data_IF_700248168395
#
_entry.id   IF_700248168395
#
_cell.length_a   1.000
_cell.length_b   1.000
_cell.length_c   1.000
_cell.angle_alpha   90.00
_cell.angle_beta   90.00
_cell.angle_gamma   90.00
#
_symmetry.space_group_name_H-M   'P 1'
#
loop_
_entity.id
_entity.type
_entity.pdbx_description
1 polymer ?
#
# COMPACT_ATOMS: atom_id res chain seq x y z
N UNK A 1 11.78 17.54 14.53
CA UNK A 1 10.78 17.16 15.74
C UNK A 1 10.12 18.43 16.25
N UNK A 2 10.44 19.98 15.87
CA UNK A 2 9.47 20.79 16.46
C UNK A 2 7.93 21.19 15.04
N UNK A 3 8.64 20.46 13.83
CA UNK A 3 7.68 20.76 12.87
C UNK A 3 6.52 19.74 13.09
N UNK A 4 6.69 18.60 13.22
CA UNK A 4 5.55 17.48 13.64
C UNK A 4 5.28 17.42 15.02
N UNK A 5 5.26 17.92 15.92
CA UNK A 5 5.06 18.83 17.27
C UNK A 5 3.88 19.70 17.18
N UNK A 6 4.41 21.00 16.07
CA UNK A 6 3.19 21.69 15.50
C UNK A 6 2.01 21.32 14.37
N UNK A 7 2.75 20.11 13.65
CA UNK A 7 1.35 19.44 13.12
C UNK A 7 0.31 18.94 13.28
N UNK A 8 1.03 18.12 14.55
CA UNK A 8 0.11 17.77 15.97
C UNK A 8 -1.45 18.77 16.28
N UNK A 9 -0.70 19.86 16.03
CA UNK A 9 -1.33 20.94 17.42
C UNK A 9 -2.32 21.71 16.47
N UNK A 10 -2.28 22.13 15.16
CA UNK A 10 -2.91 22.88 14.32
C UNK A 10 -4.26 22.01 13.01
N UNK A 11 -3.71 21.07 13.37
CA UNK A 11 -4.77 19.72 12.48
C UNK A 11 -4.58 19.53 11.44
N UNK A 12 -3.62 20.56 10.61
CA UNK A 12 -2.98 20.37 9.27
C UNK A 12 -1.32 20.94 9.44
N UNK A 13 -0.39 20.46 8.77
CA UNK A 13 0.71 21.09 8.61
C UNK A 13 1.47 20.67 7.07
N UNK A 14 2.08 21.51 6.43
CA UNK A 14 2.70 21.22 5.23
C UNK A 14 1.47 20.09 4.36
N UNK A 15 0.16 20.54 4.99
CA UNK A 15 -0.60 19.91 3.90
C UNK A 15 -1.06 18.11 4.04
N UNK A 16 -0.47 17.54 5.39
CA UNK A 16 -0.54 16.64 5.78
C UNK A 16 -2.23 16.24 7.07
N UNK A 17 -2.73 15.48 6.32
CA UNK A 17 -3.93 15.66 7.43
C UNK A 17 -3.89 14.71 8.24
N UNK A 18 -4.45 14.64 9.23
CA UNK A 18 -4.90 13.23 10.08
C UNK A 18 -6.21 12.31 9.68
N UNK A 19 -6.04 11.60 9.75
CA UNK A 19 -6.83 10.41 9.58
C UNK A 19 -8.74 10.41 9.80
N UNK A 20 -8.59 11.22 11.41
CA UNK A 20 -10.12 11.40 11.71
C UNK A 20 -10.37 12.92 11.74
N UNK A 21 -12.00 13.37 11.67
CA UNK A 21 -12.43 14.63 11.27
C UNK A 21 -13.27 14.35 12.87
N UNK A 22 -13.50 15.58 13.30
CA UNK A 22 -15.12 15.34 14.07
C UNK A 22 -15.66 15.89 13.45
N UNK A 23 -16.94 15.03 13.22
CA UNK A 23 -17.87 15.65 12.25
C UNK A 23 -19.10 16.77 13.13
N UNK A 24 -18.97 16.85 13.75
CA UNK A 24 -19.43 17.62 14.80
C UNK A 24 -19.07 19.43 14.78
N UNK A 25 -17.39 19.20 15.15
CA UNK A 25 -16.70 20.16 15.23
C UNK A 25 -16.08 20.53 14.17
N UNK A 26 -15.88 20.21 13.18
CA UNK A 26 -15.62 20.02 11.68
C UNK A 26 -13.84 19.76 12.01
N UNK A 27 -13.24 19.86 13.07
CA UNK A 27 -11.67 19.79 13.71
C UNK A 27 -10.96 18.64 13.36
N UNK A 28 -9.97 18.20 13.21
CA UNK A 28 -9.07 17.45 13.14
C UNK A 28 -8.98 16.74 14.28
N UNK A 29 -9.08 15.20 14.80
CA UNK A 29 -8.81 14.54 16.25
C UNK A 29 -7.19 14.31 15.45
N UNK A 30 -6.33 14.72 16.77
CA UNK A 30 -5.35 13.96 16.94
C UNK A 30 -5.19 12.94 16.86
N UNK A 31 -4.43 12.35 15.31
CA UNK A 31 -4.34 10.79 15.06
C UNK A 31 -3.71 10.72 14.23
N UNK A 32 -2.85 9.64 13.74
CA UNK A 32 -2.15 9.22 12.38
C UNK A 32 -2.08 10.12 11.13
N UNK A 33 -1.31 10.25 10.85
CA UNK A 33 -1.34 10.98 8.96
C UNK A 33 -0.51 9.80 8.29
N UNK A 34 -1.62 9.07 6.82
CA UNK A 34 -1.33 8.29 6.71
C UNK A 34 -1.58 8.64 5.16
N UNK A 35 -0.66 7.48 4.51
CA UNK A 35 -0.96 7.48 2.52
C UNK A 35 -1.42 6.48 2.32
N UNK A 36 -2.06 5.58 3.04
CA UNK A 36 -3.06 4.38 2.60
C UNK A 36 -4.25 4.60 3.45
N UNK A 37 -4.93 3.54 3.80
CA UNK A 37 -6.24 3.23 4.41
C UNK A 37 -6.46 4.64 4.70
N UNK A 38 -7.69 5.81 4.68
CA UNK A 38 -8.65 6.80 5.36
C UNK A 38 -7.52 7.83 4.61
N UNK A 39 -6.45 8.01 4.32
CA UNK A 39 -6.02 9.22 3.86
C UNK A 39 -5.50 9.45 2.60
N UNK A 40 -5.03 7.96 1.75
CA UNK A 40 -4.81 7.88 0.18
C UNK A 40 -5.39 8.94 -0.75
N UNK A 41 -6.98 8.31 -0.76
CA UNK A 41 -7.56 9.14 -1.66
C UNK A 41 -8.19 10.99 -1.30
N UNK A 42 -7.51 11.27 -0.37
CA UNK A 42 -7.73 12.71 -0.14
C UNK A 42 -6.89 13.23 -0.86
N UNK A 43 -5.72 12.35 -0.71
CA UNK A 43 -4.29 13.01 -1.82
C UNK A 43 -4.59 13.03 -3.32
N UNK A 44 -5.10 11.67 -3.46
CA UNK A 44 -5.35 11.49 -4.83
C UNK A 44 -6.32 12.46 -5.59
N UNK A 45 -7.46 12.82 -4.80
CA UNK A 45 -8.91 13.73 -5.24
C UNK A 45 -8.34 15.45 -5.32
N UNK A 46 -6.94 15.73 -4.63
CA UNK A 46 -6.70 16.93 -4.79
C UNK A 46 -6.04 16.94 -6.80
N UNK A 47 -5.60 16.48 -7.03
CA UNK A 47 -5.23 16.18 -8.37
C UNK A 47 -6.24 16.06 -9.27
N UNK A 48 -7.44 14.87 -9.15
CA UNK A 48 -8.18 15.11 -9.97
C UNK A 48 -9.02 15.73 -9.78
N UNK A 49 -9.51 16.56 -9.00
CA UNK A 49 -10.39 17.64 -8.42
C UNK A 49 -9.70 18.91 -9.78
N UNK A 50 -8.44 19.40 -9.44
CA UNK A 50 -7.90 20.44 -10.42
C UNK A 50 -8.06 20.09 -11.99
N UNK A 51 -7.92 18.39 -12.00
CA UNK A 51 -8.21 18.17 -13.65
C UNK A 51 -8.88 18.15 -14.09
N UNK A 52 -10.63 18.02 -13.35
CA UNK A 52 -11.72 17.33 -13.52
C UNK A 52 -12.29 19.11 -13.39
N UNK A 53 -11.99 19.74 -12.67
CA UNK A 53 -12.45 21.28 -13.13
C UNK A 53 -11.86 21.72 -14.22
N UNK A 54 -11.14 21.09 -15.33
CA UNK A 54 -10.74 21.84 -16.61
C UNK A 54 -9.39 22.42 -16.17
N UNK A 55 -8.63 22.85 -14.53
CA UNK A 55 -7.86 23.44 -14.27
C UNK A 55 -8.45 24.80 -13.75
N UNK A 56 -9.53 24.97 -13.42
CA UNK A 56 -9.99 26.35 -13.16
C UNK A 56 -9.78 26.45 -11.87
N UNK A 57 -10.13 25.85 -10.68
CA UNK A 57 -10.29 25.60 -9.42
C UNK A 57 -8.36 25.49 -8.78
N UNK A 58 -7.58 26.61 -8.78
CA UNK A 58 -6.52 26.35 -8.75
C UNK A 58 -6.17 25.91 -7.06
N UNK A 59 -7.61 26.75 -6.47
CA UNK A 59 -7.20 25.84 -4.92
C UNK A 59 -6.92 24.51 -4.65
N UNK A 60 -7.50 23.52 -5.18
CA UNK A 60 -7.23 22.06 -5.65
C UNK A 60 -5.32 21.62 -5.81
N UNK A 61 -4.88 22.43 -6.80
CA UNK A 61 -3.36 22.38 -7.34
C UNK A 61 -2.45 23.13 -6.12
N UNK A 62 -2.72 24.22 -5.82
CA UNK A 62 -2.34 24.60 -4.38
C UNK A 62 -2.27 23.81 -3.10
N UNK A 63 -3.19 23.22 -2.84
CA UNK A 63 -3.61 22.13 -1.83
C UNK A 63 -2.44 20.69 -2.17
N UNK A 64 -2.47 20.02 -3.23
CA UNK A 64 -1.65 19.14 -4.02
C UNK A 64 -0.37 19.54 -3.57
N UNK A 65 0.26 20.27 -3.90
CA UNK A 65 1.62 20.96 -4.32
C UNK A 65 2.30 21.46 -2.82
N UNK A 66 1.48 21.55 -2.24
CA UNK A 66 1.64 21.87 -0.55
C UNK A 66 1.58 20.02 0.15
N UNK A 67 0.84 19.47 -0.29
CA UNK A 67 0.44 18.06 0.54
C UNK A 67 2.01 17.28 -0.32
N UNK A 68 2.37 17.56 -1.48
CA UNK A 68 3.51 16.84 -2.03
C UNK A 68 4.43 17.01 -1.49
N UNK A 69 4.82 18.58 -1.18
CA UNK A 69 6.05 18.96 -0.60
C UNK A 69 5.67 18.31 0.87
N UNK A 70 4.91 18.15 1.80
CA UNK A 70 4.83 17.87 2.72
C UNK A 70 5.35 16.21 3.37
N UNK A 71 4.76 15.47 2.00
CA UNK A 71 4.65 13.96 1.78
C UNK A 71 6.28 13.68 1.60
N UNK A 72 6.79 14.69 0.77
CA UNK A 72 8.43 14.41 0.68
C UNK A 72 9.15 14.79 1.69
N UNK A 73 9.01 16.06 2.02
CA UNK A 73 9.91 16.36 3.70
C UNK A 73 9.83 15.01 4.62
N UNK A 74 8.40 14.86 5.16
CA UNK A 74 8.00 14.52 6.49
C UNK A 74 8.06 12.66 6.41
N UNK A 75 7.28 12.19 4.96
CA UNK A 75 6.86 10.51 4.90
C UNK A 75 7.86 9.98 4.26
N UNK A 76 8.17 10.46 2.81
CA UNK A 76 9.60 9.83 2.10
C UNK A 76 10.67 9.28 2.77
N UNK A 77 11.10 8.13 2.79
CA UNK A 77 12.67 7.33 3.60
C UNK A 77 12.85 6.65 2.68
N UNK A 78 14.26 6.78 2.49
CA UNK A 78 15.37 5.28 2.04
C UNK A 78 15.37 3.92 2.57
N UNK A 79 15.04 3.00 1.88
CA UNK A 79 15.78 1.59 3.17
C UNK A 79 17.10 1.85 3.02
N UNK A 80 17.47 0.39 3.67
CA UNK A 80 19.52 0.59 4.50
C UNK A 80 20.20 -0.61 3.84
N UNK A 81 19.06 -1.47 3.63
CA UNK A 81 19.63 -2.62 2.91
C UNK A 81 20.15 -2.78 1.88
N UNK A 82 19.11 -2.36 0.10
CA UNK A 82 19.52 -2.28 -0.91
C UNK A 82 20.24 -1.38 -1.41
N UNK A 83 20.71 -1.58 -2.96
CA UNK A 83 21.83 -0.74 -3.60
C UNK A 83 20.94 -1.34 -5.30
N UNK A 84 20.37 -0.09 -5.28
CA UNK A 84 20.04 1.02 -5.06
C UNK A 84 19.02 1.08 -4.08
N UNK A 85 19.23 2.20 -3.25
CA UNK A 85 17.92 1.99 -1.85
C UNK A 85 16.59 2.16 -2.28
N UNK A 86 15.66 1.28 -1.74
CA UNK A 86 14.42 1.32 -2.21
C UNK A 86 13.49 2.57 -1.31
N UNK A 87 13.16 3.75 -2.25
CA UNK A 87 12.35 4.39 -1.66
C UNK A 87 10.75 3.82 -1.41
N UNK A 88 10.46 4.44 0.28
CA UNK A 88 9.06 3.77 0.73
C UNK A 88 8.47 5.16 1.05
N UNK A 89 7.38 5.39 1.51
CA UNK A 89 6.71 5.81 2.02
C UNK A 89 5.77 5.58 3.42
N UNK A 90 6.31 6.45 4.59
CA UNK A 90 6.41 5.97 6.66
C UNK A 90 5.06 6.84 6.63
N UNK A 91 4.45 6.42 7.52
CA UNK A 91 3.02 6.60 8.45
C UNK A 91 3.92 7.65 9.54
N UNK A 92 3.07 8.55 10.20
CA UNK A 92 3.16 9.24 11.03
C UNK A 92 2.21 9.25 12.19
N UNK A 93 2.67 8.30 13.10
CA UNK A 93 2.12 7.80 14.69
C UNK A 93 2.57 8.67 15.41
N UNK A 94 1.54 9.23 16.50
CA UNK A 94 1.84 9.26 17.67
C UNK A 94 2.00 8.50 18.76
N UNK A 95 3.52 8.13 18.83
CA UNK A 95 4.01 7.10 19.79
C UNK A 95 3.89 5.46 19.17
N UNK A 96 5.20 4.71 19.44
CA UNK A 96 6.04 3.34 19.54
C UNK A 96 4.92 2.11 19.25
N UNK A 97 5.39 1.58 18.47
CA UNK A 97 5.40 0.47 18.09
C UNK A 97 6.14 -1.04 17.20
N UNK A 98 6.49 -1.76 18.09
CA UNK A 98 8.20 -2.62 17.73
C UNK A 98 7.53 -3.89 16.88
N UNK A 99 8.80 -4.00 16.25
CA UNK A 99 8.88 -4.85 14.81
C UNK A 99 8.95 -6.37 15.12
N UNK A 100 8.27 -7.36 13.79
CA UNK A 100 9.22 -9.08 13.96
C UNK A 100 9.05 -9.20 12.38
N UNK A 101 10.35 -10.24 11.64
CA UNK A 101 10.53 -10.29 10.57
C UNK A 101 10.25 -11.21 10.02
N UNK A 102 10.43 -11.43 8.72
CA UNK A 102 9.78 -12.12 7.57
C UNK A 102 10.17 -12.17 6.20
N UNK A 103 10.50 -12.99 5.26
CA UNK A 103 11.28 -12.92 3.84
C UNK A 103 10.20 -12.09 2.91
N UNK A 104 10.56 -11.85 1.70
CA UNK A 104 9.82 -11.04 1.04
C UNK A 104 8.67 -12.70 0.02
N UNK A 105 7.35 -12.10 -0.50
CA UNK A 105 6.51 -13.11 -1.31
C UNK A 105 7.13 -13.99 -2.04
N UNK A 106 6.60 -15.25 -1.77
CA UNK A 106 6.86 -16.62 -2.98
C UNK A 106 6.19 -16.09 -4.26
N UNK A 107 4.48 -15.60 -3.68
CA UNK A 107 3.84 -15.82 -4.72
C UNK A 107 3.77 -14.80 -5.78
N UNK A 108 4.67 -13.63 -5.68
CA UNK A 108 5.46 -12.62 -6.36
C UNK A 108 3.73 -11.79 -6.43
N UNK A 109 2.77 -11.77 -5.56
CA UNK A 109 1.62 -11.52 -5.48
C UNK A 109 2.32 -9.84 -3.99
N UNK A 110 1.96 -8.65 -3.95
CA UNK A 110 1.64 -7.97 -2.85
C UNK A 110 0.74 -8.28 -1.91
N UNK A 111 1.63 -8.37 -0.44
CA UNK A 111 0.36 -8.03 0.72
C UNK A 111 -0.52 -7.30 0.71
N UNK A 112 -1.38 -7.32 1.33
CA UNK A 112 -2.34 -6.22 1.87
C UNK A 112 -1.89 -5.40 2.54
N UNK A 113 -0.62 -5.68 3.30
CA UNK A 113 0.41 -4.54 4.19
C UNK A 113 1.68 -5.15 4.08
N UNK A 114 2.47 -4.47 3.59
CA UNK A 114 4.14 -4.57 3.79
C UNK A 114 4.28 -3.39 4.99
N UNK A 115 5.73 -4.09 5.84
CA UNK A 115 5.97 -3.02 6.63
C UNK A 115 7.54 -3.29 6.21
N UNK A 116 8.27 -1.51 5.97
CA UNK A 116 9.73 -1.58 6.14
C UNK A 116 10.44 -1.37 7.57
N UNK A 117 11.48 -1.91 7.02
CA UNK A 117 12.18 -2.12 8.79
C UNK A 117 12.97 -0.55 8.54
N UNK A 118 12.84 -0.54 10.02
CA UNK A 118 13.48 1.36 10.50
C UNK A 118 14.82 0.96 10.54
N UNK A 119 15.88 2.49 10.76
CA UNK A 119 17.13 1.71 10.59
C UNK A 119 17.64 1.48 12.02
N UNK A 120 16.50 1.90 13.13
CA UNK A 120 17.12 1.81 14.61
C UNK A 120 16.78 0.23 15.24
N UNK A 121 15.92 -0.61 14.10
CA UNK A 121 15.87 -2.02 14.61
C UNK A 121 16.86 -2.93 14.66
N UNK A 122 17.21 -3.20 15.98
CA UNK A 122 18.30 -4.17 16.63
C UNK A 122 18.72 -5.42 15.00
N UNK A 123 17.69 -5.66 14.32
CA UNK A 123 17.91 -6.80 14.02
C UNK A 123 17.50 -6.65 12.20
N UNK A 124 17.85 -5.41 11.32
CA UNK A 124 17.88 -4.59 9.95
C UNK A 124 18.47 -5.65 9.40
N UNK A 125 17.76 -6.80 8.81
CA UNK A 125 18.15 -7.85 7.89
C UNK A 125 18.78 -7.27 6.76
N UNK A 126 19.38 -8.42 5.99
CA UNK A 126 19.61 -8.25 3.79
C UNK A 126 18.48 -7.94 3.57
N UNK A 127 17.56 -7.86 3.90
CA UNK A 127 15.75 -7.55 3.46
C UNK A 127 14.87 -6.23 4.10
N UNK A 128 14.84 -5.25 3.22
CA UNK A 128 14.28 -4.27 3.59
C UNK A 128 12.98 -3.96 4.12
N UNK A 129 12.22 -4.85 3.74
CA UNK A 129 10.36 -4.74 4.23
C UNK A 129 10.36 -6.26 4.15
N UNK A 130 8.92 -6.50 4.94
CA UNK A 130 8.62 -7.67 5.46
C UNK A 130 7.31 -7.64 5.77
N UNK A 131 6.14 -9.24 6.12
CA UNK A 131 4.63 -9.16 6.11
C UNK A 131 4.94 -9.86 7.27
N UNK A 132 3.96 -9.05 8.63
CA UNK A 132 3.96 -9.37 10.01
C UNK A 132 3.16 -10.33 10.02
N UNK A 133 4.25 -11.72 10.72
CA UNK A 133 3.69 -13.12 11.04
C UNK A 133 2.83 -13.44 11.64
N UNK A 134 2.01 -14.21 12.18
CA UNK A 134 1.06 -14.42 13.04
C UNK A 134 1.89 -15.58 13.91
N UNK A 135 1.37 -15.14 15.54
CA UNK A 135 2.47 -15.28 16.69
C UNK A 135 2.20 -16.96 16.28
N UNK A 136 3.61 -17.68 16.53
CA UNK A 136 3.71 -18.83 16.81
C UNK A 136 3.08 -19.60 18.07
N UNK A 137 1.95 -20.31 18.09
CA UNK A 137 1.50 -20.93 19.22
C UNK A 137 3.18 -21.85 20.37
N UNK A 138 3.00 -21.58 21.37
CA UNK A 138 4.39 -21.74 21.96
C UNK A 138 4.44 -23.19 22.30
N UNK A 139 3.22 -24.16 22.27
CA UNK A 139 2.98 -25.16 22.73
C UNK A 139 2.61 -26.29 21.38
N UNK A 140 2.04 -25.72 20.86
CA UNK A 140 1.96 -26.74 19.20
C UNK A 140 3.30 -26.47 18.12
N UNK A 141 3.62 -25.38 18.52
CA UNK A 141 4.76 -25.04 17.71
C UNK A 141 3.89 -24.34 16.06
N UNK A 142 2.59 -24.53 15.91
CA UNK A 142 1.82 -23.96 15.15
C UNK A 142 1.63 -22.74 14.95
N UNK A 143 2.00 -21.74 13.49
CA UNK A 143 1.39 -20.29 13.42
C UNK A 143 -0.09 -20.47 13.82
N UNK A 144 -0.64 -19.18 14.23
CA UNK A 144 -2.02 -18.96 14.15
C UNK A 144 -2.48 -18.85 12.58
N UNK A 145 -3.39 -18.66 12.15
CA UNK A 145 -4.45 -18.20 10.95
C UNK A 145 -3.64 -17.11 10.42
N UNK A 146 -3.24 -16.87 8.98
CA UNK A 146 -2.59 -15.46 8.41
C UNK A 146 -2.76 -14.75 8.63
N UNK A 147 -1.95 -13.37 9.12
CA UNK A 147 -2.54 -12.07 9.40
C UNK A 147 -3.05 -11.32 8.17
N UNK A 148 -4.24 -10.24 8.27
CA UNK A 148 -4.64 -9.71 7.10
C UNK A 148 -3.47 -8.79 6.26
N UNK A 149 -2.30 -9.18 6.96
CA UNK A 149 -1.26 -8.31 6.08
C UNK A 149 -0.74 -9.47 5.20
N UNK A 150 -0.83 -10.82 5.59
CA UNK A 150 -0.47 -11.81 4.35
C UNK A 150 -1.45 -11.93 3.14
N UNK A 151 -2.83 -11.53 3.37
CA UNK A 151 -3.64 -11.71 1.72
C UNK A 151 -3.47 -10.71 0.78
N UNK A 152 -3.99 -11.36 -0.19
CA UNK A 152 -3.94 -10.83 -1.38
C UNK A 152 -5.30 -10.68 -2.04
N UNK A 153 -5.82 -9.21 -1.78
CA UNK A 153 -7.79 -9.26 -2.03
C UNK A 153 -7.79 -8.79 -3.46
N UNK A 154 -6.76 -8.66 -4.94
CA UNK A 154 -6.96 -8.61 -5.97
C UNK A 154 -7.09 -7.31 -6.21
N UNK A 155 -6.31 -6.41 -5.46
CA UNK A 155 -6.43 -4.90 -5.33
C UNK A 155 -5.34 -4.49 -6.48
N UNK A 156 -5.72 -3.28 -6.83
CA UNK A 156 -5.86 -2.64 -8.56
C UNK A 156 -4.36 -1.71 -8.39
N UNK A 157 -4.21 -1.22 -6.81
CA UNK A 157 -3.42 0.04 -6.70
C UNK A 157 -2.20 -0.23 -7.51
N UNK A 158 -1.25 -1.05 -7.35
CA UNK A 158 -0.02 -1.86 -8.39
C UNK A 158 -0.27 -1.57 -9.31
N UNK A 159 -1.09 -2.16 -10.36
CA UNK A 159 -1.52 -1.88 -11.85
C UNK A 159 -1.70 -0.47 -11.99
N UNK A 160 -2.38 -0.22 -11.22
CA UNK A 160 -2.71 1.33 -11.47
C UNK A 160 -1.76 2.20 -11.83
N UNK A 161 -0.84 1.94 -10.89
CA UNK A 161 0.82 3.08 -11.09
C UNK A 161 1.62 2.65 -11.57
N UNK A 162 1.08 1.29 -12.08
CA UNK A 162 2.07 0.93 -13.61
C UNK A 162 1.46 1.49 -14.57
N UNK A 163 0.03 1.23 -15.27
CA UNK A 163 -0.24 2.08 -16.09
C UNK A 163 -0.31 3.37 -15.98
N UNK A 164 -0.20 3.87 -14.80
CA UNK A 164 0.05 5.54 -15.22
C UNK A 164 1.51 5.97 -15.55
N UNK A 165 2.65 5.10 -15.20
CA UNK A 165 3.97 4.87 -15.12
C UNK A 165 4.51 4.45 -16.55
N UNK A 166 3.58 3.62 -17.38
CA UNK A 166 3.55 3.68 -19.11
C UNK A 166 2.88 4.87 -19.51
N UNK A 167 2.37 5.32 -19.14
CA UNK A 167 1.58 6.44 -20.04
C UNK A 167 2.32 7.85 -19.92
N UNK A 168 2.76 8.01 -18.70
CA UNK A 168 3.72 8.80 -18.98
C UNK A 168 5.15 9.10 -19.50
N UNK A 169 6.00 7.79 -19.11
CA UNK A 169 7.26 7.28 -20.04
C UNK A 169 7.43 6.79 -21.36
N UNK A 170 6.51 5.97 -21.35
CA UNK A 170 6.27 4.72 -22.62
C UNK A 170 7.19 3.79 -22.36
N UNK A 171 8.05 3.92 -21.47
CA UNK A 171 9.09 2.54 -21.20
C UNK A 171 8.15 1.53 -20.61
N UNK A 172 8.56 0.03 -21.79
CA UNK A 172 7.53 -1.23 -21.64
C UNK A 172 7.94 -2.09 -20.73
N UNK A 173 8.98 -1.80 -19.66
CA UNK A 173 9.22 -2.35 -18.64
C UNK A 173 8.12 -2.33 -17.89
N UNK A 174 6.87 -1.50 -17.70
CA UNK A 174 5.82 -1.63 -16.73
C UNK A 174 4.70 -2.26 -17.19
N UNK A 175 4.90 -2.22 -18.25
CA UNK A 175 3.84 -3.60 -19.21
C UNK A 175 4.84 -4.82 -18.85
N UNK A 176 5.92 -5.47 -19.01
CA UNK A 176 6.32 -6.58 -18.52
C UNK A 176 6.18 -6.94 -17.18
N UNK A 177 6.32 -5.69 -16.19
CA UNK A 177 6.06 -6.16 -14.66
C UNK A 177 4.20 -6.51 -14.38
N UNK A 178 3.50 -5.40 -15.25
CA UNK A 178 1.88 -6.03 -15.16
C UNK A 178 1.36 -7.03 -15.85
N UNK A 179 2.33 -7.84 -16.84
CA UNK A 179 1.99 -9.30 -17.35
C UNK A 179 2.76 -10.01 -16.10
N UNK A 180 3.78 -9.80 -15.73
CA UNK A 180 4.18 -10.56 -14.30
C UNK A 180 3.19 -11.16 -13.52
N UNK A 181 2.60 -9.37 -12.87
CA UNK A 181 1.57 -9.31 -11.70
C UNK A 181 0.52 -10.44 -12.33
N UNK A 182 -0.32 -10.29 -13.84
CA UNK A 182 -1.09 -10.74 -14.22
C UNK A 182 -1.07 -12.69 -14.20
N UNK A 183 0.05 -12.73 -14.76
CA UNK A 183 0.43 -14.50 -14.83
C UNK A 183 -0.20 -14.75 -13.16
N UNK A 184 0.41 -14.33 -12.29
CA UNK A 184 0.72 -14.38 -10.62
C UNK A 184 -0.78 -14.78 -10.52
N UNK A 185 -1.43 -13.80 -10.82
CA UNK A 185 -3.18 -13.82 -10.89
C UNK A 185 -3.51 -15.09 -11.06
N UNK A 186 -3.76 -15.60 -12.53
CA UNK A 186 -3.70 -16.75 -13.33
C UNK A 186 -3.60 -17.82 -12.52
N UNK A 187 -2.17 -18.08 -12.09
CA UNK A 187 -1.77 -19.26 -11.39
C UNK A 187 -1.80 -19.44 -9.83
N UNK A 188 -2.55 -18.18 -9.26
CA UNK A 188 -2.70 -18.38 -7.70
C UNK A 188 -4.21 -17.92 -7.46
N UNK A 189 -4.53 -17.02 -7.71
CA UNK A 189 -5.90 -16.62 -7.58
C UNK A 189 -7.48 -17.10 -8.72
N UNK A 190 -7.10 -17.61 -9.56
CA UNK A 190 -7.84 -18.46 -10.41
C UNK A 190 -8.43 -19.74 -9.62
N UNK A 191 -9.89 -19.93 -9.76
CA UNK A 191 -10.71 -20.95 -9.74
C UNK A 191 -10.54 -21.90 -10.93
N UNK A 192 -9.91 -22.96 -10.82
CA UNK A 192 -9.55 -24.01 -11.68
C UNK A 192 -11.32 -24.32 -12.24
N UNK A 193 -12.18 -24.66 -11.44
CA UNK A 193 -13.67 -24.82 -12.03
C UNK A 193 -14.51 -24.43 -12.65
N UNK A 194 -14.44 -22.76 -11.82
CA UNK A 194 -14.92 -21.68 -12.83
C UNK A 194 -14.63 -20.48 -13.50
N UNK A 195 -13.23 -21.10 -13.41
CA UNK A 195 -12.51 -20.11 -14.02
C UNK A 195 -12.25 -18.08 -13.44
N UNK A 196 -13.46 -18.44 -12.10
CA UNK A 196 -13.24 -16.77 -11.46
C UNK A 196 -12.32 -16.50 -10.83
N UNK A 197 -12.41 -15.75 -10.11
CA UNK A 197 -10.76 -15.48 -9.35
C UNK A 197 -11.69 -15.31 -7.90
N UNK A 198 -9.99 -15.73 -6.91
CA UNK A 198 -10.33 -15.08 -5.73
C UNK A 198 -9.55 -14.68 -4.83
N UNK A 199 -9.69 -14.44 -3.80
CA UNK A 199 -9.42 -13.88 -2.67
C UNK A 199 -7.98 -14.76 -2.38
N UNK A 200 -6.58 -14.37 -2.83
CA UNK A 200 -5.71 -15.03 -1.89
C UNK A 200 -5.42 -14.78 -0.10
N UNK A 201 -5.65 -16.17 0.50
CA UNK A 201 -5.42 -16.28 1.93
C UNK A 201 -3.94 -15.87 2.25
N UNK A 202 -2.95 -15.93 2.05
CA UNK A 202 -1.74 -16.02 2.09
C UNK A 202 -0.43 -16.14 0.73
N UNK A 203 0.25 -14.84 0.77
CA UNK A 203 0.59 -14.91 -0.45
C UNK A 203 2.42 -15.55 -0.46
N UNK A 204 2.54 -15.51 1.21
CA UNK A 204 3.81 -16.83 0.94
C UNK A 204 3.84 -18.03 1.33
N UNK A 205 2.51 -18.57 1.31
CA UNK A 205 1.93 -19.86 1.32
C UNK A 205 1.37 -20.44 0.00
N UNK A 206 2.34 -21.81 -0.15
CA UNK A 206 2.20 -22.45 -1.26
C UNK A 206 1.77 -23.70 -0.98
N UNK A 207 0.39 -24.44 -1.33
CA UNK A 207 -0.15 -25.29 -1.18
C UNK A 207 0.79 -26.41 -1.88
N UNK A 208 0.63 -28.11 -1.79
CA UNK A 208 1.29 -29.22 -2.13
C UNK A 208 1.28 -29.12 -4.01
N UNK A 209 0.31 -28.57 -4.60
CA UNK A 209 0.18 -28.03 -5.95
C UNK A 209 0.98 -26.48 -6.48
N UNK A 210 1.56 -26.38 -5.71
CA UNK A 210 2.74 -24.69 -5.90
C UNK A 210 1.31 -23.80 -5.94
N UNK A 211 0.28 -23.67 -5.84
CA UNK A 211 -0.97 -22.91 -5.46
C UNK A 211 -0.85 -21.91 -3.61
N UNK A 212 -1.67 -20.53 -3.80
CA UNK A 212 -2.01 -20.49 -2.77
C UNK A 212 -3.80 -20.89 -2.42
N UNK A 213 -3.89 -20.71 -1.09
CA UNK A 213 -5.10 -21.36 -0.44
C UNK A 213 -5.92 -19.86 -1.02
N UNK A 214 -7.19 -20.04 -1.54
CA UNK A 214 -8.09 -19.33 -2.01
C UNK A 214 -9.21 -18.93 -1.06
N UNK A 215 -9.44 -17.98 -0.40
CA UNK A 215 -10.99 -17.22 -0.14
C UNK A 215 -11.77 -17.14 -0.96
N UNK A 216 -13.60 -17.70 -0.76
CA UNK A 216 -14.46 -17.61 -1.65
C UNK A 216 -15.40 -16.24 -1.89
N UNK A 217 -14.64 -15.51 -2.38
CA UNK A 217 -15.02 -13.82 -2.20
C UNK A 217 -13.99 -13.19 -3.67
N UNK A 218 -14.88 -12.71 -4.45
CA UNK A 218 -14.13 -11.87 -5.70
C UNK A 218 -14.58 -10.55 -5.18
N UNK A 219 -13.60 -9.71 -4.75
CA UNK A 219 -13.96 -8.13 -4.61
C UNK A 219 -14.45 -7.53 -5.87
N UNK A 220 -15.37 -6.62 -6.21
CA UNK A 220 -15.89 -6.02 -7.45
C UNK A 220 -14.88 -5.23 -7.78
N UNK A 221 -13.74 -4.55 -7.46
CA UNK A 221 -13.25 -4.02 -7.80
C UNK A 221 -11.66 -4.69 -8.61
N UNK A 222 -12.15 -6.17 -8.44
CA UNK A 222 -10.99 -6.76 -9.47
C UNK A 222 -11.75 -6.26 -10.98
N UNK A 223 -12.59 -6.62 -11.15
CA UNK A 223 -13.49 -6.29 -12.87
C UNK A 223 -13.15 -4.97 -13.06
N UNK A 224 -13.64 -4.26 -11.83
CA UNK A 224 -13.91 -2.41 -11.94
C UNK A 224 -12.57 -1.73 -12.45
N UNK A 225 -11.33 -1.98 -11.62
CA UNK A 225 -10.26 -1.58 -11.51
C UNK A 225 -9.13 -2.42 -12.48
N UNK A 226 -8.84 -3.47 -11.40
CA UNK A 226 -7.62 -4.47 -11.93
C UNK A 226 -7.68 -4.71 -13.33
N UNK A 227 -9.01 -5.40 -13.79
CA UNK A 227 -8.82 -5.92 -15.07
C UNK A 227 -9.73 -4.72 -16.06
N UNK A 228 -9.55 -3.16 -15.64
CA UNK A 228 -10.16 -2.59 -16.52
C UNK A 228 -8.82 -1.88 -17.60
N UNK A 229 -9.37 -2.52 -18.91
CA UNK A 229 -9.10 -2.54 -19.87
C UNK A 229 -8.90 -0.75 -20.52
N UNK A 230 -7.95 -0.32 -21.39
CA UNK A 230 -8.01 0.85 -22.13
C UNK A 230 -9.40 1.28 -22.96
N UNK A 231 -9.83 2.41 -23.00
CA UNK A 231 -11.00 2.57 -23.85
C UNK A 231 -10.17 2.97 -24.63
N UNK A 232 -10.03 2.62 -25.94
CA UNK A 232 -9.45 2.87 -27.20
C UNK A 232 -10.52 3.94 -28.16
#
# INVERSE_FOLDING_TARGET
MSAIRNALRTGASDGLLPIFINPRSGKFVLSDVRLGSRGDSYYEYLAKQWLITNRTEDVYRDMYDRAMSGIKKNLVKQSTSSNPPLLYTAEVVPRFVQGRQGPGTRTRLAPEIAHFRMPHEENASFEDWYIKQPPIDAETKKAAAALIDARNILRPETVESLFIAYHLSGDPIYREWGWKIFESFVLHARVKQSGAFANVVDVMGSGPDGRAELEDRMETFWLAETLKRDPQ
#
